data_IF_085459767144
#
_entry.id   IF_085459767144
#
_cell.length_a   1.000
_cell.length_b   1.000
_cell.length_c   1.000
_cell.angle_alpha   90.00
_cell.angle_beta   90.00
_cell.angle_gamma   90.00
#
_symmetry.space_group_name_H-M   'P 1'
#
loop_
_entity.id
_entity.type
_entity.pdbx_description
1 polymer ?
#
# COMPACT_ATOMS: atom_id res chain seq x y z
N UNK A 1 31.70 -11.30 10.15
CA UNK A 1 31.14 -10.48 9.27
C UNK A 1 29.81 -10.16 9.90
N UNK A 2 28.96 -9.39 10.61
CA UNK A 2 27.88 -8.64 10.80
C UNK A 2 27.82 -7.76 10.15
N UNK A 3 26.69 -7.37 9.40
CA UNK A 3 25.96 -7.02 8.96
C UNK A 3 24.88 -5.79 9.83
N UNK A 4 25.77 -5.33 10.34
CA UNK A 4 24.66 -4.10 11.21
C UNK A 4 24.65 -3.07 9.68
N UNK A 5 23.06 -3.32 9.69
CA UNK A 5 21.76 -2.90 9.05
C UNK A 5 21.93 -1.21 9.92
N UNK A 6 22.20 -0.71 9.64
CA UNK A 6 21.88 0.64 10.62
C UNK A 6 21.11 1.65 10.30
N UNK A 7 20.21 1.48 11.63
CA UNK A 7 19.22 2.47 12.20
C UNK A 7 18.63 3.57 11.71
N UNK A 8 19.99 4.18 11.36
CA UNK A 8 19.78 5.52 10.30
C UNK A 8 18.80 5.41 8.86
N UNK A 9 18.86 4.14 8.36
CA UNK A 9 17.96 4.22 7.04
C UNK A 9 16.57 3.95 7.73
N UNK A 10 16.57 3.58 8.71
CA UNK A 10 15.31 3.44 9.11
C UNK A 10 14.21 5.17 9.29
N UNK A 11 14.79 5.85 9.32
CA UNK A 11 13.93 7.42 9.69
C UNK A 11 14.84 8.64 8.31
N UNK A 12 14.38 8.17 6.79
CA UNK A 12 14.63 9.09 6.04
C UNK A 12 13.31 9.76 5.78
N UNK A 13 12.39 10.47 7.03
CA UNK A 13 11.94 11.21 7.04
C UNK A 13 11.66 12.57 5.74
N UNK A 14 11.85 12.53 4.74
CA UNK A 14 11.48 13.97 3.83
C UNK A 14 10.33 14.19 4.31
N UNK A 15 10.44 15.12 4.84
CA UNK A 15 9.15 16.28 5.31
C UNK A 15 8.39 16.62 3.91
N UNK A 16 8.16 15.49 3.18
CA UNK A 16 7.00 16.01 1.99
C UNK A 16 6.49 14.90 1.59
N UNK A 17 6.22 13.53 1.98
CA UNK A 17 5.60 12.63 1.74
C UNK A 17 4.02 12.61 1.89
N UNK A 18 3.72 12.50 0.84
CA UNK A 18 1.95 12.32 0.80
C UNK A 18 1.68 11.11 2.03
N UNK A 19 0.14 11.68 2.57
CA UNK A 19 0.33 10.57 3.74
C UNK A 19 0.12 9.04 3.77
N UNK A 20 -0.72 8.77 2.17
CA UNK A 20 -0.80 7.63 2.07
C UNK A 20 0.40 6.67 1.83
N UNK A 21 1.21 6.99 1.10
CA UNK A 21 2.82 6.22 1.08
C UNK A 21 2.94 6.35 2.44
N UNK A 22 3.12 7.27 3.60
CA UNK A 22 3.39 7.18 4.61
C UNK A 22 2.57 5.41 5.35
N UNK A 23 1.38 5.71 5.45
CA UNK A 23 0.71 4.44 5.48
C UNK A 23 0.67 2.99 5.06
N UNK A 24 0.53 3.44 3.31
CA UNK A 24 1.70 2.24 2.92
C UNK A 24 2.98 1.31 3.01
N UNK A 25 3.92 2.63 3.43
CA UNK A 25 4.79 1.89 3.79
C UNK A 25 4.90 1.68 5.74
N UNK A 26 4.15 1.59 6.12
CA UNK A 26 3.99 1.06 7.79
C UNK A 26 3.34 0.08 7.61
N UNK A 27 2.28 -0.29 6.66
CA UNK A 27 1.93 -1.67 6.16
C UNK A 27 3.29 -2.48 5.39
N UNK A 28 4.13 -2.33 5.45
CA UNK A 28 5.35 -2.45 4.04
C UNK A 28 5.15 -2.89 2.77
N UNK A 29 4.13 -2.12 2.22
CA UNK A 29 3.63 -1.95 0.91
C UNK A 29 4.80 -1.18 0.16
N UNK A 30 5.57 -2.00 -0.43
CA UNK A 30 7.07 -1.95 -1.23
C UNK A 30 6.29 -0.76 -2.54
N UNK A 31 7.49 0.47 -3.18
CA UNK A 31 7.33 1.10 -4.18
C UNK A 31 6.52 -0.14 -5.65
N UNK A 32 7.23 -1.04 -5.20
CA UNK A 32 7.67 -1.84 -6.77
C UNK A 32 5.97 -2.59 -6.55
N UNK A 33 5.41 -2.99 -5.76
CA UNK A 33 3.71 -3.32 -5.48
C UNK A 33 2.88 -2.55 -6.01
N UNK A 34 3.18 -0.89 -5.17
CA UNK A 34 2.31 -0.02 -5.92
C UNK A 34 2.46 0.56 -7.18
N UNK A 35 3.78 0.61 -7.95
CA UNK A 35 3.99 0.37 -9.29
C UNK A 35 3.35 -0.49 -10.31
N UNK A 36 3.37 -1.74 -9.69
CA UNK A 36 2.38 -2.89 -10.63
C UNK A 36 1.26 -2.91 -10.60
N UNK A 37 0.46 -2.21 -9.14
CA UNK A 37 -0.70 -2.06 -8.66
C UNK A 37 -1.29 -1.27 -9.32
N UNK A 38 -0.42 -0.35 -9.99
CA UNK A 38 -1.12 1.33 -10.94
C UNK A 38 -0.59 1.14 -12.48
N UNK A 39 0.30 -0.16 -12.68
CA UNK A 39 0.68 -0.46 -13.77
C UNK A 39 1.68 0.79 -14.89
N UNK A 40 2.13 1.35 -13.38
CA UNK A 40 3.41 2.28 -13.81
C UNK A 40 5.33 2.18 -13.89
N UNK A 41 5.70 2.47 -14.03
CA UNK A 41 7.57 2.55 -13.60
C UNK A 41 7.49 2.65 -12.17
N UNK A 42 8.18 2.11 -11.44
CA UNK A 42 8.83 1.73 -10.42
C UNK A 42 9.37 3.61 -10.02
N UNK A 43 10.23 4.03 -11.43
CA UNK A 43 11.03 5.34 -11.05
C UNK A 43 9.64 6.29 -11.10
N UNK A 44 8.48 6.24 -11.76
CA UNK A 44 7.22 7.01 -11.36
C UNK A 44 7.15 7.32 -10.00
N UNK A 45 7.14 6.16 -9.32
CA UNK A 45 6.58 6.25 -7.88
C UNK A 45 7.36 6.43 -7.20
N UNK A 46 9.04 6.12 -7.41
CA UNK A 46 9.90 7.04 -6.46
C UNK A 46 9.86 8.17 -6.13
N UNK A 47 9.75 8.97 -7.76
CA UNK A 47 9.42 10.72 -7.57
C UNK A 47 8.21 10.89 -6.96
N UNK A 48 7.48 10.17 -6.69
CA UNK A 48 5.95 10.89 -6.21
C UNK A 48 6.41 10.61 -4.70
N UNK A 49 6.87 10.00 -4.30
CA UNK A 49 7.48 8.92 -2.95
C UNK A 49 8.23 10.15 -2.21
N UNK A 50 9.01 11.00 -2.45
CA UNK A 50 10.13 11.92 -3.04
C UNK A 50 9.63 13.22 -3.17
N UNK A 51 8.50 13.72 -3.47
CA UNK A 51 8.41 14.90 -3.90
C UNK A 51 8.83 15.38 -5.06
N UNK A 52 9.99 14.92 -5.96
CA UNK A 52 10.36 15.23 -6.84
C UNK A 52 9.02 15.19 -8.21
N UNK A 53 7.86 15.08 -7.76
CA UNK A 53 6.77 14.80 -8.97
C UNK A 53 5.50 15.02 -8.22
N UNK A 54 4.24 15.52 -8.72
CA UNK A 54 2.66 15.86 -8.26
C UNK A 54 2.39 14.63 -8.25
N UNK A 55 1.82 13.94 -8.04
CA UNK A 55 0.90 12.40 -7.82
C UNK A 55 -0.20 12.98 -8.43
N UNK A 56 -0.86 12.37 -9.30
CA UNK A 56 -2.13 12.42 -10.16
C UNK A 56 -2.97 11.89 -8.99
N UNK A 57 -4.25 13.06 -8.71
CA UNK A 57 -5.53 13.62 -8.07
C UNK A 57 -6.11 11.54 -8.22
N UNK A 58 -6.63 11.43 -9.32
CA UNK A 58 -6.88 9.84 -9.62
C UNK A 58 -6.21 8.85 -9.23
N UNK A 59 -4.86 8.71 -8.95
CA UNK A 59 -3.80 7.94 -8.50
C UNK A 59 -3.95 7.85 -6.62
N UNK A 60 -4.03 9.21 -6.11
CA UNK A 60 -3.99 9.84 -5.11
C UNK A 60 -5.43 8.50 -4.31
N UNK A 61 -6.43 8.73 -4.98
CA UNK A 61 -7.59 8.21 -4.71
C UNK A 61 -7.82 6.66 -5.05
N UNK A 62 -7.17 6.33 -5.96
CA UNK A 62 -6.74 4.80 -6.12
C UNK A 62 -5.73 4.43 -4.31
N UNK A 63 -4.56 4.67 -4.25
CA UNK A 63 -3.83 4.60 -3.06
C UNK A 63 -4.38 4.91 -2.29
N UNK A 64 -5.60 5.30 -2.00
CA UNK A 64 -6.30 5.62 -0.54
C UNK A 64 -7.13 4.53 -0.30
N UNK A 65 -7.74 4.08 -1.20
CA UNK A 65 -8.92 2.80 -1.21
C UNK A 65 -7.99 1.30 -0.93
N UNK A 66 -6.33 1.78 -1.95
CA UNK A 66 -5.31 0.73 -1.62
C UNK A 66 -5.14 0.64 0.29
N UNK A 67 -4.93 1.65 0.69
CA UNK A 67 -4.63 1.91 2.00
C UNK A 67 -5.52 1.48 2.50
N UNK A 68 -6.99 1.54 2.67
CA UNK A 68 -8.02 0.74 3.44
C UNK A 68 -7.99 -0.32 3.48
N UNK A 69 -7.78 -1.38 2.14
CA UNK A 69 -7.57 -2.53 1.79
C UNK A 69 -6.92 -3.33 2.88
N UNK A 70 -5.49 -3.30 2.90
CA UNK A 70 -4.27 -3.01 3.40
C UNK A 70 -4.72 -3.51 4.87
N UNK A 71 -5.19 -2.28 5.06
CA UNK A 71 -5.44 -1.82 6.77
C UNK A 71 -6.73 -3.32 7.07
N UNK A 72 -7.83 -3.47 6.56
CA UNK A 72 -8.68 -4.92 6.36
C UNK A 72 -8.11 -5.99 6.42
N UNK A 73 -7.16 -6.54 5.35
CA UNK A 73 -6.34 -7.82 5.39
C UNK A 73 -5.29 -7.46 6.86
N UNK A 74 -4.67 -6.65 7.20
CA UNK A 74 -4.18 -6.26 8.42
C UNK A 74 -4.80 -6.82 9.97
N UNK A 75 -6.16 -6.45 9.70
CA UNK A 75 -6.85 -6.51 11.02
C UNK A 75 -7.31 -8.27 10.68
N UNK A 76 -7.63 -8.73 9.54
CA UNK A 76 -8.49 -10.39 9.44
C UNK A 76 -7.17 -11.51 9.69
N UNK A 77 -5.66 -11.02 9.97
CA UNK A 77 -5.15 -12.00 10.03
C UNK A 77 -4.89 -11.85 12.10
N UNK A 78 -5.71 -11.40 12.68
CA UNK A 78 -5.75 -11.53 14.22
C UNK A 78 -5.75 -13.21 14.46
N UNK A 79 -6.00 -13.74 13.67
CA UNK A 79 -6.30 -14.96 13.95
C UNK A 79 -5.47 -16.09 14.29
N UNK A 80 -4.12 -15.74 14.08
CA UNK A 80 -3.11 -16.80 14.60
C UNK A 80 -1.97 -16.26 15.30
N UNK A 81 -1.72 -15.04 15.87
CA UNK A 81 -0.44 -14.30 16.59
C UNK A 81 -0.37 -14.29 17.68
N UNK A 82 0.98 -14.39 18.02
CA UNK A 82 1.42 -14.32 19.56
C UNK A 82 1.45 -13.01 20.28
N UNK A 83 1.27 -12.43 21.65
CA UNK A 83 0.82 -11.59 21.84
C UNK A 83 1.77 -10.50 22.04
N UNK A 84 3.25 -11.16 21.89
CA UNK A 84 4.01 -10.12 21.22
C UNK A 84 4.31 -9.47 20.30
N UNK A 85 3.91 -10.29 19.08
CA UNK A 85 3.66 -9.60 17.70
C UNK A 85 2.16 -9.08 17.66
N UNK A 86 1.65 -8.90 18.46
CA UNK A 86 0.28 -8.18 18.17
C UNK A 86 0.32 -6.80 18.33
N UNK A 87 1.31 -6.69 19.91
CA UNK A 87 1.71 -4.70 19.86
C UNK A 87 2.23 -4.57 18.69
N UNK A 88 2.97 -4.58 18.58
CA UNK A 88 3.80 -3.81 17.28
C UNK A 88 3.18 -3.58 15.89
N UNK A 89 1.91 -4.81 16.18
CA UNK A 89 1.32 -4.55 14.67
C UNK A 89 0.03 -3.90 15.16
N UNK A 90 -0.53 -3.94 16.02
CA UNK A 90 -1.25 -2.60 16.16
C UNK A 90 -1.09 -1.22 16.45
N UNK A 91 0.11 -1.07 16.70
CA UNK A 91 1.07 0.49 16.35
C UNK A 91 0.95 0.58 15.07
N UNK A 92 1.12 -0.25 13.95
CA UNK A 92 1.10 0.19 12.64
C UNK A 92 -0.09 0.35 12.59
N UNK A 93 -1.03 -0.56 12.51
CA UNK A 93 -2.43 -0.54 12.05
C UNK A 93 -2.93 1.03 12.33
N UNK A 94 -2.44 1.55 13.49
CA UNK A 94 -3.09 2.52 14.16
C UNK A 94 -2.21 4.05 13.62
N UNK A 95 -1.21 3.47 13.27
CA UNK A 95 -0.32 4.67 11.88
C UNK A 95 -0.70 4.81 10.73
N UNK A 96 -1.40 3.77 10.44
CA UNK A 96 -1.51 3.62 8.60
C UNK A 96 -3.32 4.44 9.15
N UNK A 97 -4.13 3.89 10.32
CA UNK A 97 -5.38 4.42 9.75
C UNK A 97 -5.53 6.33 10.26
N UNK A 98 -4.41 6.67 11.07
CA UNK A 98 -4.21 8.20 10.78
C UNK A 98 -3.71 8.50 9.40
N UNK A 99 -3.21 8.09 9.09
CA UNK A 99 -2.91 8.07 7.33
C UNK A 99 -3.84 8.46 6.49
N UNK A 100 -4.16 7.37 6.55
CA UNK A 100 -5.80 7.40 5.93
C UNK A 100 -6.51 8.16 5.96
N UNK A 101 -7.31 8.37 7.28
CA UNK A 101 -7.98 9.74 7.56
C UNK A 101 -7.30 11.05 7.18
N UNK A 102 -6.38 11.06 6.93
CA UNK A 102 -5.65 12.69 6.49
C UNK A 102 -5.47 12.32 5.55
N UNK A 103 -5.47 11.50 4.59
CA UNK A 103 -5.54 11.39 3.02
C UNK A 103 -7.27 11.84 2.53
N UNK A 104 -8.15 10.94 3.56
CA UNK A 104 -9.15 10.85 2.70
C UNK A 104 -9.88 12.51 3.13
N UNK A 105 -9.32 13.33 4.03
CA UNK A 105 -9.69 14.69 4.13
C UNK A 105 -9.04 15.34 3.07
N UNK A 106 -7.71 15.15 2.31
CA UNK A 106 -7.04 15.79 1.09
C UNK A 106 -8.14 15.14 0.08
N UNK A 107 -8.72 14.38 -0.18
CA UNK A 107 -9.04 13.50 -1.47
C UNK A 107 -10.46 14.00 -1.08
N UNK A 108 -11.42 14.78 0.05
CA UNK A 108 -12.78 15.26 -0.25
C UNK A 108 -12.66 16.64 -0.70
N UNK A 109 -11.16 17.42 -1.02
CA UNK A 109 -11.15 18.56 -2.21
C UNK A 109 -10.99 17.95 -3.38
N UNK A 110 -10.91 16.77 -3.93
CA UNK A 110 -10.17 16.63 -5.18
C UNK A 110 -11.73 16.59 -6.03
N UNK A 111 -11.60 17.40 -7.78
CA UNK A 111 -12.31 17.40 -8.58
C UNK A 111 -13.22 15.11 -8.22
N UNK A 112 -14.40 16.07 -8.51
CA UNK A 112 -15.42 14.50 -8.48
C UNK A 112 -14.66 13.40 -10.05
N UNK A 113 -14.59 14.03 -10.88
CA UNK A 113 -13.88 13.08 -12.11
C UNK A 113 -12.97 12.21 -11.39
N UNK A 114 -11.89 13.10 -10.70
CA UNK A 114 -10.91 12.70 -10.26
C UNK A 114 -11.44 11.19 -9.32
N UNK A 115 -12.26 11.47 -8.37
CA UNK A 115 -12.36 10.73 -7.67
C UNK A 115 -13.07 9.28 -8.08
N UNK A 116 -13.83 9.42 -9.42
CA UNK A 116 -14.32 8.41 -10.06
C UNK A 116 -13.34 7.90 -10.82
N UNK A 117 -12.41 8.25 -11.32
CA UNK A 117 -11.45 7.73 -12.20
C UNK A 117 -10.73 6.60 -11.64
N UNK A 118 -10.17 7.48 -10.14
CA UNK A 118 -9.28 6.92 -8.73
C UNK A 118 -10.06 5.70 -8.58
N UNK A 119 -11.62 5.65 -8.13
CA UNK A 119 -12.62 4.36 -7.82
C UNK A 119 -12.64 3.26 -9.15
N UNK A 120 -12.50 3.63 -10.37
CA UNK A 120 -12.60 2.55 -11.58
C UNK A 120 -11.31 2.10 -11.67
N UNK A 121 -10.24 2.49 -11.50
CA UNK A 121 -8.98 1.96 -11.80
C UNK A 121 -8.54 1.10 -10.69
N UNK A 122 -9.01 1.53 -9.52
CA UNK A 122 -9.34 0.56 -8.21
C UNK A 122 -10.05 -0.88 -8.18
N UNK A 123 -11.38 -0.48 -8.78
CA UNK A 123 -11.94 -1.73 -8.76
C UNK A 123 -11.38 -2.91 -9.92
N UNK A 124 -10.97 -2.14 -11.14
CA UNK A 124 -10.13 -2.92 -12.26
C UNK A 124 -9.17 -3.65 -11.72
N UNK A 125 -7.93 -3.24 -10.91
CA UNK A 125 -7.36 -3.72 -10.02
C UNK A 125 -7.49 -5.11 -9.50
N UNK A 126 -8.64 -4.68 -8.64
CA UNK A 126 -9.25 -5.79 -7.43
C UNK A 126 -9.52 -6.80 -8.03
N UNK A 127 -10.51 -6.45 -8.79
CA UNK A 127 -11.03 -7.52 -9.98
C UNK A 127 -10.26 -8.33 -10.29
N UNK A 128 -8.94 -7.80 -11.25
CA UNK A 128 -8.20 -8.76 -11.81
C UNK A 128 -7.35 -9.56 -11.21
N UNK A 129 -6.60 -8.89 -9.21
CA UNK A 129 -6.51 -9.85 -8.80
C UNK A 129 -7.23 -10.67 -8.13
N UNK A 130 -8.41 -10.15 -8.10
CA UNK A 130 -9.28 -11.62 -7.54
C UNK A 130 -9.96 -13.23 -8.33
N UNK A 131 -9.72 -12.04 -10.00
CA UNK A 131 -9.59 -13.04 -10.71
C UNK A 131 -8.47 -14.58 -11.13
N UNK A 132 -7.62 -13.27 -10.87
CA UNK A 132 -6.30 -14.30 -10.60
C UNK A 132 -6.08 -15.43 -10.01
N UNK A 133 -7.04 -15.26 -8.43
CA UNK A 133 -6.56 -15.73 -7.08
C UNK A 133 -7.82 -16.95 -7.75
N UNK A 134 -8.90 -16.70 -8.10
CA UNK A 134 -9.74 -17.95 -8.59
C UNK A 134 -9.38 -18.94 -9.71
N UNK A 135 -8.66 -18.68 -10.34
CA UNK A 135 -8.10 -19.26 -11.55
C UNK A 135 -6.46 -20.23 -11.04
N UNK A 136 -6.40 -19.98 -9.69
CA UNK A 136 -5.17 -20.95 -9.23
C UNK A 136 -5.41 -21.09 -7.96
N UNK A 137 -6.23 -21.96 -7.59
CA UNK A 137 -7.17 -22.64 -6.08
C UNK A 137 -5.93 -23.10 -5.14
N UNK A 138 -4.75 -23.83 -5.75
CA UNK A 138 -3.78 -24.63 -5.00
C UNK A 138 -3.23 -23.76 -4.21
N UNK A 139 -3.14 -21.68 -3.90
CA UNK A 139 -2.34 -21.31 -3.42
C UNK A 139 -2.91 -20.60 -2.21
N UNK A 140 -4.28 -20.84 -1.77
CA UNK A 140 -4.79 -20.59 -0.47
C UNK A 140 -4.69 -21.20 0.90
N UNK A 141 -3.79 -21.26 0.89
CA UNK A 141 -3.31 -22.19 2.05
C UNK A 141 -2.24 -21.32 3.15
N UNK A 142 -1.85 -19.78 2.65
CA UNK A 142 -1.10 -18.81 3.20
C UNK A 142 -1.44 -17.73 3.40
N UNK A 143 -2.12 -16.82 4.63
CA UNK A 143 -3.03 -15.48 4.07
C UNK A 143 -1.15 -14.36 3.45
N UNK A 144 -2.42 -14.25 2.69
CA UNK A 144 -1.77 -13.57 1.51
C UNK A 144 -0.18 -12.28 1.46
N UNK A 145 0.70 -12.72 2.12
CA UNK A 145 1.73 -11.49 1.58
C UNK A 145 2.03 -11.94 0.21
N UNK A 146 1.92 -10.95 -0.01
CA UNK A 146 2.37 -10.16 -2.18
C UNK A 146 4.01 -11.16 -2.17
N UNK A 147 4.04 -12.39 -1.80
CA UNK A 147 5.10 -13.15 -2.62
C UNK A 147 4.78 -14.14 -3.68
N UNK A 148 5.02 -13.68 -5.07
CA UNK A 148 4.97 -14.86 -6.00
C UNK A 148 4.71 -13.45 -7.18
N UNK A 149 5.40 -12.73 -7.74
CA UNK A 149 5.45 -12.96 -8.93
C UNK A 149 6.97 -12.91 -9.38
N UNK A 150 7.43 -14.56 -9.46
CA UNK A 150 8.68 -14.69 -10.41
C UNK A 150 8.36 -14.72 -11.97
N UNK A 151 8.86 -13.58 -12.59
CA UNK A 151 9.48 -13.46 -14.11
C UNK A 151 8.64 -14.77 -15.02
N UNK A 152 7.87 -14.15 -16.04
CA UNK A 152 7.53 -15.56 -17.23
C UNK A 152 7.79 -14.39 -18.52
N UNK A 153 8.99 -14.28 -19.25
CA UNK A 153 9.39 -14.17 -20.64
C UNK A 153 8.43 -14.42 -21.61
#
# INVERSE_FOLDING_TARGET
>A
MEFKLSRRDLIKTSDSSVPVFQGLCALAVTGREIAAALRVSPASVSKWRNGKSKVPDDVLVFLTLLLGDQIECGRDTKLGSSAATSGGRQTVLIMAESELRLQERLNARLPSMAIREGVRRYRLWWNGTRNSILLQPSLISHGFNGRHFTSLR
#
